data_IF_791445697744
#
_entry.id   IF_791445697744
#
_cell.length_a   1.000
_cell.length_b   1.000
_cell.length_c   1.000
_cell.angle_alpha   90.00
_cell.angle_beta   90.00
_cell.angle_gamma   90.00
#
_symmetry.space_group_name_H-M   'P 1'
#
loop_
_entity.id
_entity.type
_entity.pdbx_description
1 polymer ?
#
# COMPACT_ATOMS: atom_id res chain seq x y z
N UNK A 1 -15.46 29.63 31.00
CA UNK A 1 -15.61 30.74 30.76
C UNK A 1 -16.97 30.26 29.77
N UNK A 2 -18.06 30.60 29.86
CA UNK A 2 -19.71 30.61 29.75
C UNK A 2 -19.92 31.60 28.41
N UNK A 3 -19.76 31.49 26.91
CA UNK A 3 -20.44 32.45 25.98
C UNK A 3 -21.34 31.65 25.04
N UNK A 4 -22.10 32.40 24.28
CA UNK A 4 -23.67 31.84 23.61
C UNK A 4 -22.84 31.85 22.05
N UNK A 5 -22.77 30.87 21.70
CA UNK A 5 -22.28 30.88 20.04
C UNK A 5 -23.44 30.73 19.45
N UNK A 6 -23.50 31.21 18.39
CA UNK A 6 -24.37 30.67 16.82
C UNK A 6 -23.18 30.03 15.86
N UNK A 7 -23.61 28.46 15.33
CA UNK A 7 -22.86 28.29 13.98
C UNK A 7 -23.25 28.66 12.58
N UNK A 8 -22.45 29.31 11.62
CA UNK A 8 -22.62 29.83 10.62
C UNK A 8 -21.65 29.26 9.65
N UNK A 9 -22.98 28.98 8.51
CA UNK A 9 -21.64 28.32 7.51
C UNK A 9 -21.20 29.47 6.41
N UNK A 10 -20.32 28.94 5.21
CA UNK A 10 -20.04 29.98 4.63
C UNK A 10 -20.85 29.78 3.48
N UNK A 11 -21.36 30.60 2.74
CA UNK A 11 -22.04 30.53 1.27
C UNK A 11 -21.52 30.07 -0.08
N UNK A 12 -20.24 29.83 0.33
CA UNK A 12 -19.31 29.72 -1.02
C UNK A 12 -19.25 27.73 -0.66
N UNK A 13 -18.97 27.36 0.52
CA UNK A 13 -18.14 26.27 1.26
C UNK A 13 -17.25 26.04 1.03
N UNK A 14 -16.44 27.17 0.47
CA UNK A 14 -14.70 27.45 0.57
C UNK A 14 -14.28 27.56 2.02
N UNK A 15 -13.00 26.89 1.90
CA UNK A 15 -12.07 27.22 3.36
C UNK A 15 -11.57 28.55 3.08
N UNK A 16 -10.97 28.95 2.37
CA UNK A 16 -10.37 30.02 1.82
C UNK A 16 -9.68 30.38 0.82
N UNK A 17 -9.75 30.63 0.01
CA UNK A 17 -9.37 30.75 -0.65
C UNK A 17 -8.29 32.56 -1.13
N UNK A 18 -7.00 32.82 -0.93
CA UNK A 18 -6.64 34.37 -0.93
C UNK A 18 -6.66 34.54 -2.56
N UNK A 19 -6.87 35.40 -2.84
CA UNK A 19 -7.77 35.84 -4.53
C UNK A 19 -6.40 37.06 -4.97
N UNK A 20 -5.73 37.40 -5.86
CA UNK A 20 -4.46 37.97 -6.17
C UNK A 20 -5.25 39.48 -5.51
N UNK A 21 -6.46 40.13 -5.62
CA UNK A 21 -6.86 41.15 -4.72
C UNK A 21 -6.70 41.53 -3.48
N UNK A 22 -6.04 40.66 -2.94
CA UNK A 22 -5.97 40.41 -0.95
C UNK A 22 -7.04 39.95 -0.66
N UNK A 23 -8.57 39.98 -1.46
CA UNK A 23 -9.50 39.71 -0.50
C UNK A 23 -9.80 37.36 -0.51
N UNK A 24 -10.05 37.60 0.34
CA UNK A 24 -10.31 35.82 0.81
C UNK A 24 -11.52 35.52 0.65
N UNK A 25 -12.02 34.62 -0.03
CA UNK A 25 -12.86 33.47 -0.22
C UNK A 25 -13.22 33.03 1.36
N UNK A 26 -14.46 32.18 1.68
CA UNK A 26 -14.62 30.93 2.17
C UNK A 26 -14.79 31.44 3.85
N UNK A 27 -14.73 30.60 4.71
CA UNK A 27 -14.57 31.42 6.24
C UNK A 27 -13.35 32.06 6.45
N UNK A 28 -12.51 32.03 6.09
CA UNK A 28 -11.49 33.09 5.93
C UNK A 28 -11.96 34.27 5.06
N UNK A 29 -12.82 34.35 4.29
CA UNK A 29 -12.91 35.64 4.14
C UNK A 29 -14.38 36.55 4.65
N UNK A 30 -15.16 35.66 5.55
CA UNK A 30 -16.00 36.06 6.64
C UNK A 30 -15.37 36.45 7.70
N UNK A 31 -14.16 35.91 8.28
CA UNK A 31 -13.11 36.19 9.51
C UNK A 31 -12.86 37.81 9.09
N UNK A 32 -12.12 37.72 7.60
CA UNK A 32 -11.60 39.01 7.14
C UNK A 32 -12.47 40.22 7.23
N UNK A 33 -13.92 39.99 6.68
CA UNK A 33 -14.97 41.16 6.61
C UNK A 33 -15.68 41.19 7.50
N UNK A 34 -15.01 40.32 8.53
CA UNK A 34 -15.98 40.60 9.73
C UNK A 34 -17.53 40.31 10.10
N UNK A 35 -17.65 39.40 9.49
CA UNK A 35 -19.11 38.44 9.74
C UNK A 35 -19.30 37.55 10.38
N UNK A 36 -17.96 37.05 11.06
CA UNK A 36 -17.66 36.14 11.96
C UNK A 36 -16.74 35.88 13.32
N UNK A 37 -16.93 36.32 14.37
CA UNK A 37 -16.01 36.73 15.47
C UNK A 37 -14.91 35.59 15.45
N UNK A 38 -15.13 34.36 15.49
CA UNK A 38 -14.14 33.30 14.98
C UNK A 38 -14.73 32.43 13.92
N UNK A 39 -13.54 31.94 13.21
CA UNK A 39 -13.70 30.68 12.48
C UNK A 39 -13.32 29.30 13.17
N UNK A 40 -13.73 28.10 12.91
CA UNK A 40 -13.38 27.27 14.00
C UNK A 40 -13.41 26.10 12.39
N UNK A 41 -12.33 25.05 12.40
CA UNK A 41 -12.07 24.06 11.86
C UNK A 41 -10.47 23.68 11.45
N UNK A 42 -10.23 22.71 10.96
CA UNK A 42 -8.86 22.39 9.93
C UNK A 42 -8.34 23.28 9.43
N UNK A 43 -8.10 24.48 10.00
CA UNK A 43 -7.21 25.32 9.11
C UNK A 43 -5.81 24.94 9.26
N UNK A 44 -5.23 24.75 7.66
CA UNK A 44 -3.49 25.07 7.33
C UNK A 44 -3.08 26.11 7.62
N UNK A 45 -2.25 26.44 8.52
CA UNK A 45 -1.40 27.90 8.74
C UNK A 45 -0.50 27.97 7.54
N UNK A 46 -0.87 29.22 6.74
CA UNK A 46 0.36 29.25 4.99
C UNK A 46 0.49 30.89 5.60
N UNK A 47 1.59 31.26 4.60
CA UNK A 47 2.04 32.58 5.18
C UNK A 47 1.11 33.49 4.46
N UNK A 48 0.15 33.34 3.34
CA UNK A 48 -0.61 34.26 2.73
C UNK A 48 -1.99 34.01 3.74
N UNK A 49 -2.46 33.12 4.37
CA UNK A 49 -3.05 33.17 4.61
C UNK A 49 -3.17 33.94 6.01
N UNK A 50 -1.55 33.80 6.65
CA UNK A 50 -1.63 34.34 8.07
C UNK A 50 -1.81 36.12 8.03
N UNK A 51 -1.40 36.66 6.35
CA UNK A 51 -1.48 37.96 5.98
C UNK A 51 -2.76 38.11 6.55
N UNK A 52 -3.88 37.90 6.46
CA UNK A 52 -5.39 38.34 6.27
C UNK A 52 -5.97 37.43 7.33
N UNK A 53 -5.52 36.93 8.21
CA UNK A 53 -6.41 36.52 9.62
C UNK A 53 -4.58 35.80 10.94
N UNK A 54 -5.60 36.42 12.02
CA UNK A 54 -4.50 35.77 13.03
C UNK A 54 -4.91 34.54 13.23
N UNK A 55 -3.72 33.70 13.83
CA UNK A 55 -4.28 32.33 13.87
C UNK A 55 -3.43 31.88 15.40
N UNK A 56 -4.67 31.21 16.21
CA UNK A 56 -4.02 30.39 17.58
C UNK A 56 -3.08 29.93 17.46
N UNK A 57 -2.49 29.19 18.84
CA UNK A 57 -1.43 27.97 18.76
C UNK A 57 -1.87 26.77 17.78
N UNK A 58 -0.71 25.91 17.14
CA UNK A 58 -1.33 24.79 16.47
C UNK A 58 -1.19 23.74 17.70
N UNK A 59 -2.52 23.37 17.64
CA UNK A 59 -3.51 22.14 18.12
C UNK A 59 -3.57 20.39 17.55
N UNK A 60 -3.06 20.75 15.89
CA UNK A 60 -2.51 19.06 15.41
C UNK A 60 -2.05 19.87 14.26
N UNK A 61 -1.47 18.47 13.77
CA UNK A 61 -0.33 18.60 12.47
C UNK A 61 -1.07 17.00 12.13
N UNK A 62 -1.16 17.71 10.52
CA UNK A 62 -2.01 16.72 9.93
C UNK A 62 -0.96 16.77 8.63
N UNK A 63 -0.99 15.15 8.09
CA UNK A 63 0.16 15.49 6.84
C UNK A 63 -1.34 15.20 5.67
N UNK A 64 -0.64 15.22 4.56
CA UNK A 64 -1.30 15.25 3.30
C UNK A 64 -1.08 13.64 2.64
N UNK A 65 -2.03 13.04 2.14
CA UNK A 65 -2.36 12.04 1.63
C UNK A 65 -2.47 11.76 0.56
N UNK A 66 -2.86 10.84 -0.49
CA UNK A 66 -3.04 10.62 -2.02
C UNK A 66 -4.28 9.32 -1.17
N UNK A 67 -5.44 9.84 -1.66
CA UNK A 67 -6.44 8.83 -1.73
C UNK A 67 -6.49 7.84 -3.13
N UNK A 68 -6.67 6.49 -2.78
CA UNK A 68 -6.67 5.79 -3.72
C UNK A 68 -8.20 4.99 -3.62
N UNK A 69 -8.68 4.25 -4.96
CA UNK A 69 -9.37 3.34 -4.75
C UNK A 69 -8.95 2.55 -4.09
N UNK A 70 -9.73 1.17 -3.27
CA UNK A 70 -9.24 0.11 -2.44
C UNK A 70 -8.47 -0.21 -3.93
N UNK A 71 -7.40 -1.07 -3.34
CA UNK A 71 -7.01 -1.99 -4.77
C UNK A 71 -7.32 -3.48 -5.03
N UNK A 72 -7.53 -4.14 -6.44
CA UNK A 72 -8.34 -4.80 -5.62
C UNK A 72 -7.00 -6.34 -5.82
N UNK A 73 -7.29 -7.71 -5.47
CA UNK A 73 -6.39 -8.84 -4.87
C UNK A 73 -6.51 -9.24 -6.22
N UNK A 74 -5.66 -9.83 -6.45
CA UNK A 74 -5.33 -9.91 -8.27
C UNK A 74 -5.15 -11.80 -7.73
N UNK A 75 -5.79 -13.04 -8.33
CA UNK A 75 -5.74 -14.01 -7.97
C UNK A 75 -5.05 -14.31 -8.71
N UNK A 76 -3.49 -14.87 -8.49
CA UNK A 76 -2.49 -15.26 -9.09
C UNK A 76 -2.56 -16.93 -9.26
N UNK A 77 -2.86 -17.39 -10.16
CA UNK A 77 -2.95 -18.99 -9.89
C UNK A 77 -1.47 -19.75 -10.20
N UNK A 78 -0.66 -19.16 -10.73
CA UNK A 78 0.78 -19.54 -10.80
C UNK A 78 1.63 -19.20 -9.72
N UNK A 79 1.03 -18.76 -8.92
CA UNK A 79 1.97 -18.69 -7.49
C UNK A 79 2.18 -19.83 -6.87
N UNK A 80 1.68 -20.94 -7.26
CA UNK A 80 2.28 -22.20 -7.03
C UNK A 80 3.65 -22.83 -7.35
N UNK A 81 3.96 -22.13 -8.57
CA UNK A 81 5.53 -22.60 -9.09
C UNK A 81 6.46 -21.30 -8.72
N UNK A 82 6.17 -20.07 -7.97
CA UNK A 82 7.21 -19.05 -7.85
C UNK A 82 7.64 -19.51 -6.84
N UNK A 83 7.66 -20.53 -5.14
CA UNK A 83 8.70 -21.26 -4.33
C UNK A 83 9.98 -21.85 -5.30
N UNK A 84 10.23 -22.21 -6.06
CA UNK A 84 11.17 -22.98 -6.73
C UNK A 84 11.84 -22.14 -8.01
N UNK A 85 12.55 -21.63 -8.08
CA UNK A 85 12.80 -21.20 -9.87
C UNK A 85 12.53 -22.50 -10.65
N UNK A 86 12.44 -21.93 -11.70
CA UNK A 86 11.98 -22.77 -12.84
C UNK A 86 13.05 -23.91 -13.32
N UNK A 87 14.42 -23.41 -12.78
CA UNK A 87 15.44 -24.75 -12.80
C UNK A 87 15.99 -25.81 -11.88
N UNK A 88 15.76 -25.43 -10.17
CA UNK A 88 15.09 -25.98 -9.26
C UNK A 88 14.09 -27.03 -9.40
N UNK A 89 13.11 -26.49 -10.05
CA UNK A 89 11.86 -27.68 -10.92
C UNK A 89 12.33 -28.85 -11.15
N UNK A 90 12.91 -28.23 -12.64
CA UNK A 90 13.60 -29.24 -13.33
C UNK A 90 14.76 -29.98 -12.92
N UNK A 91 15.60 -29.35 -12.17
CA UNK A 91 16.37 -30.56 -11.39
C UNK A 91 15.84 -31.10 -10.65
N UNK A 92 15.22 -31.00 -9.34
CA UNK A 92 14.65 -32.07 -8.64
C UNK A 92 13.73 -33.08 -9.15
N UNK A 93 13.10 -32.40 -10.45
CA UNK A 93 11.85 -33.77 -10.96
C UNK A 93 13.22 -34.30 -11.64
N UNK A 94 14.37 -34.38 -12.54
CA UNK A 94 14.92 -35.20 -12.89
C UNK A 94 16.29 -36.04 -11.89
N UNK A 95 16.21 -35.27 -10.69
CA UNK A 95 16.82 -36.41 -9.71
C UNK A 95 15.56 -37.31 -9.34
N UNK A 96 14.45 -36.84 -9.11
CA UNK A 96 13.24 -37.88 -9.15
C UNK A 96 12.88 -39.00 -9.60
N UNK A 97 12.81 -38.93 -11.46
CA UNK A 97 12.36 -39.91 -12.25
C UNK A 97 13.70 -40.68 -11.90
N UNK A 98 14.93 -40.17 -12.10
CA UNK A 98 16.26 -41.03 -11.94
C UNK A 98 16.57 -41.86 -11.20
N UNK A 99 15.69 -41.53 -9.48
CA UNK A 99 15.62 -41.94 -8.50
C UNK A 99 14.28 -42.97 -8.82
N UNK A 100 13.20 -43.21 -8.93
CA UNK A 100 12.39 -44.13 -9.15
C UNK A 100 12.24 -45.10 -10.37
N UNK A 101 13.57 -44.58 -11.10
CA UNK A 101 13.35 -45.84 -12.18
C UNK A 101 14.96 -46.78 -11.49
N UNK A 102 15.97 -46.05 -10.79
CA UNK A 102 16.66 -46.76 -10.55
C UNK A 102 16.36 -47.58 -8.94
N UNK A 103 15.44 -47.35 -8.46
CA UNK A 103 14.56 -47.95 -7.80
C UNK A 103 13.71 -48.88 -7.99
N UNK A 104 12.88 -48.68 -9.27
CA UNK A 104 11.84 -49.14 -9.76
C UNK A 104 12.90 -51.02 -10.55
N UNK A 105 13.82 -50.99 -10.89
CA UNK A 105 14.80 -51.52 -11.86
C UNK A 105 15.35 -52.20 -10.98
N UNK A 106 15.69 -52.31 -9.50
CA UNK A 106 16.67 -52.24 -8.53
C UNK A 106 15.55 -53.12 -7.49
N UNK A 107 14.55 -52.47 -7.02
CA UNK A 107 13.56 -52.60 -6.18
C UNK A 107 12.65 -54.19 -6.07
N UNK A 108 12.48 -54.32 -7.26
CA UNK A 108 11.38 -55.38 -7.47
C UNK A 108 12.42 -56.95 -7.69
N UNK A 109 13.75 -57.03 -7.73
CA UNK A 109 14.61 -58.51 -7.66
C UNK A 109 15.19 -58.32 -6.52
N UNK A 110 15.50 -57.08 -5.74
CA UNK A 110 16.42 -57.04 -4.85
C UNK A 110 15.95 -55.84 -3.67
N UNK A 111 15.16 -56.86 -2.46
CA UNK A 111 15.63 -55.75 -1.29
C UNK A 111 16.53 -56.03 -0.41
N UNK A 112 17.70 -55.10 -0.55
CA UNK A 112 18.70 -55.14 0.08
C UNK A 112 18.36 -55.86 1.99
N UNK A 113 18.50 -57.33 2.00
CA UNK A 113 18.95 -58.32 2.95
C UNK A 113 20.32 -57.49 4.09
N UNK A 114 21.03 -56.87 3.66
CA UNK A 114 22.00 -55.97 4.20
C UNK A 114 21.42 -54.79 5.42
N UNK A 115 22.21 -54.58 6.87
CA UNK A 115 21.51 -53.47 7.26
C UNK A 115 21.81 -52.55 6.52
N UNK A 116 22.81 -52.44 6.09
CA UNK A 116 23.25 -50.67 5.21
C UNK A 116 22.08 -50.49 4.27
N UNK A 117 21.73 -51.08 3.60
CA UNK A 117 20.93 -50.99 2.45
C UNK A 117 19.43 -50.19 3.24
N UNK A 118 19.21 -50.58 4.23
CA UNK A 118 17.76 -50.73 4.69
C UNK A 118 18.09 -48.95 5.35
N UNK A 119 19.44 -48.51 6.16
CA UNK A 119 20.03 -47.02 6.75
C UNK A 119 19.79 -46.31 5.21
N UNK A 120 20.20 -46.89 4.49
CA UNK A 120 20.49 -45.61 3.37
C UNK A 120 19.26 -44.98 2.15
N UNK A 121 18.09 -46.12 2.89
CA UNK A 121 16.71 -46.03 2.08
C UNK A 121 15.82 -44.90 3.24
N UNK A 122 16.11 -45.43 4.64
CA UNK A 122 15.75 -44.71 5.77
C UNK A 122 16.10 -43.11 5.73
N UNK A 123 17.42 -42.75 5.19
CA UNK A 123 18.22 -41.68 4.84
C UNK A 123 17.50 -40.26 3.93
N UNK A 124 17.48 -41.46 2.77
CA UNK A 124 16.57 -40.92 1.49
C UNK A 124 15.35 -40.79 1.79
N UNK A 125 14.36 -41.70 1.97
CA UNK A 125 13.30 -41.13 2.92
C UNK A 125 13.04 -40.01 3.56
N UNK A 126 14.17 -39.92 4.77
CA UNK A 126 13.93 -38.97 5.60
C UNK A 126 14.25 -37.32 4.99
N UNK A 127 15.30 -37.48 4.00
CA UNK A 127 15.71 -36.45 3.35
C UNK A 127 14.46 -35.73 1.95
N UNK A 128 13.68 -36.83 1.71
CA UNK A 128 12.64 -36.50 1.12
C UNK A 128 11.52 -35.42 1.75
N UNK A 129 11.12 -35.97 2.94
CA UNK A 129 9.85 -35.69 3.83
C UNK A 129 10.48 -34.53 4.13
N UNK A 130 11.84 -34.00 4.71
CA UNK A 130 12.44 -32.76 4.59
C UNK A 130 11.79 -31.75 3.92
N UNK A 131 12.01 -32.01 2.56
CA UNK A 131 11.95 -30.78 1.38
C UNK A 131 10.69 -30.79 1.34
N UNK A 132 9.70 -31.93 1.36
CA UNK A 132 8.24 -32.09 1.44
C UNK A 132 7.37 -31.15 2.47
N UNK A 133 8.06 -31.12 3.38
CA UNK A 133 7.76 -30.18 4.66
C UNK A 133 7.92 -28.52 4.77
N UNK A 134 9.49 -29.08 4.13
CA UNK A 134 9.50 -27.40 3.90
C UNK A 134 8.82 -26.50 2.59
N UNK A 135 8.39 -27.27 1.59
CA UNK A 135 7.86 -26.74 0.39
C UNK A 135 6.55 -26.59 0.74
N UNK A 136 5.56 -27.07 2.10
CA UNK A 136 4.57 -26.85 2.45
C UNK A 136 5.08 -25.88 3.15
N UNK A 137 5.63 -24.80 4.23
CA UNK A 137 5.57 -24.41 4.61
C UNK A 137 5.60 -23.20 4.01
N UNK A 138 6.78 -22.94 2.95
CA UNK A 138 7.28 -21.59 1.96
C UNK A 138 5.60 -21.65 1.33
N UNK A 139 5.10 -22.41 0.96
CA UNK A 139 3.93 -22.29 -0.28
C UNK A 139 2.70 -21.52 0.52
N UNK A 140 2.52 -21.77 1.54
CA UNK A 140 1.41 -21.71 2.89
C UNK A 140 2.14 -20.08 3.70
N UNK A 141 3.48 -19.61 3.40
CA UNK A 141 3.65 -18.19 4.02
C UNK A 141 3.34 -17.63 2.57
N UNK A 142 3.61 -18.04 1.33
CA UNK A 142 3.54 -17.13 0.09
C UNK A 142 1.67 -17.30 -0.67
N UNK A 143 0.60 -17.81 -0.27
CA UNK A 143 -0.35 -17.77 -0.16
C UNK A 143 -1.31 -17.20 0.89
N UNK A 144 -0.44 -17.02 2.31
CA UNK A 144 -1.22 -16.26 3.28
C UNK A 144 -1.01 -14.79 3.14
N UNK A 145 0.01 -14.42 2.10
CA UNK A 145 -0.10 -12.65 1.86
C UNK A 145 -0.35 -12.64 0.77
N UNK A 146 -1.97 -12.26 0.19
CA UNK A 146 -2.03 -11.35 -1.49
C UNK A 146 -1.16 -10.59 -1.72
N UNK A 147 -1.26 -10.34 -2.76
CA UNK A 147 0.03 -10.16 -3.54
C UNK A 147 -1.42 -8.53 -3.87
N UNK A 148 -1.12 -7.40 -3.84
CA UNK A 148 -1.89 -6.17 -3.93
C UNK A 148 -0.71 -5.27 -5.02
N UNK A 149 -1.26 -4.83 -5.91
CA UNK A 149 -0.38 -3.99 -6.82
C UNK A 149 -1.36 -2.67 -6.61
N UNK A 150 -0.20 -1.62 -6.04
CA UNK A 150 -0.59 -0.56 -5.58
C UNK A 150 -0.16 0.86 -6.96
N UNK A 151 -1.34 0.98 -7.65
CA UNK A 151 -0.91 1.84 -8.35
C UNK A 151 0.40 3.08 -8.80
N UNK A 152 -0.24 3.90 -7.81
CA UNK A 152 0.55 5.21 -7.35
C UNK A 152 1.00 5.11 -5.92
N UNK A 153 2.65 5.35 -5.43
CA UNK A 153 2.84 4.93 -4.37
C UNK A 153 3.07 6.41 -3.83
N UNK A 154 3.80 7.39 -4.77
CA UNK A 154 4.26 8.84 -4.31
C UNK A 154 3.81 9.82 -5.71
N UNK A 155 3.87 10.97 -5.02
CA UNK A 155 3.05 12.34 -6.03
C UNK A 155 4.70 11.95 -7.27
N UNK A 156 5.71 11.21 -7.26
CA UNK A 156 6.63 11.80 -8.44
C UNK A 156 5.82 10.33 -9.46
N UNK A 157 5.23 10.07 -8.48
CA UNK A 157 4.22 8.28 -9.62
C UNK A 157 3.55 8.94 -10.20
N UNK A 158 2.57 9.56 -9.63
CA UNK A 158 1.51 10.07 -9.93
C UNK A 158 1.52 11.50 -11.29
N UNK A 159 2.70 12.08 -11.43
CA UNK A 159 3.13 12.89 -12.01
C UNK A 159 4.27 12.23 -13.38
N UNK A 160 4.54 10.95 -13.03
CA UNK A 160 4.69 10.36 -14.54
C UNK A 160 3.56 9.79 -15.06
N UNK A 161 2.80 9.23 -14.60
CA UNK A 161 1.32 8.73 -15.21
C UNK A 161 0.79 10.04 -15.57
N UNK A 162 -0.31 9.30 -17.20
CA UNK A 162 -1.30 9.94 -17.32
C UNK A 162 -2.85 9.46 -17.38
N UNK A 163 -2.80 8.24 -16.85
CA UNK A 163 -3.92 7.38 -16.91
C UNK A 163 -4.73 7.61 -16.17
N UNK A 164 -4.34 8.31 -14.60
CA UNK A 164 -5.53 8.32 -13.51
C UNK A 164 -5.87 9.90 -13.24
N UNK A 165 -6.78 10.36 -13.36
CA UNK A 165 -7.01 11.59 -13.04
C UNK A 165 -6.86 12.19 -11.89
N UNK A 166 -6.61 13.03 -11.53
CA UNK A 166 -5.91 13.57 -9.69
C UNK A 166 -7.21 14.34 -9.88
N UNK A 167 -7.81 15.05 -8.61
CA UNK A 167 -8.71 15.98 -7.92
C UNK A 167 -8.21 16.75 -6.79
N UNK A 168 -8.57 17.85 -6.61
CA UNK A 168 -8.25 18.67 -5.32
C UNK A 168 -9.77 19.15 -5.06
N UNK A 169 -9.90 19.15 -3.67
CA UNK A 169 -10.98 19.79 -2.91
C UNK A 169 -11.04 21.46 -3.15
N UNK A 170 -11.39 22.32 -4.31
CA UNK A 170 -11.68 23.90 -3.84
C UNK A 170 -11.86 24.18 -3.22
N UNK A 171 -11.21 25.78 -2.98
CA UNK A 171 -10.87 26.44 -2.13
C UNK A 171 -10.43 25.94 -0.92
N UNK A 172 -9.84 24.70 -0.75
CA UNK A 172 -8.70 24.47 0.24
C UNK A 172 -7.05 24.98 -0.01
N UNK A 173 -6.00 24.55 0.76
CA UNK A 173 -5.29 25.37 0.81
C UNK A 173 -4.10 24.34 -0.10
N UNK A 174 -4.63 23.03 -0.53
CA UNK A 174 -3.68 22.06 -1.25
C UNK A 174 -4.12 22.39 -2.78
N UNK A 175 -5.26 23.26 -3.04
CA UNK A 175 -5.74 23.80 -4.70
C UNK A 175 -4.56 25.06 -4.27
N UNK A 176 -4.72 26.05 -3.56
CA UNK A 176 -3.68 26.67 -3.78
C UNK A 176 -2.23 26.71 -4.25
N UNK A 177 -1.18 25.35 -3.43
CA UNK A 177 -0.43 24.99 -3.73
C UNK A 177 -0.03 24.56 -4.98
N UNK A 178 -0.67 23.67 -5.79
CA UNK A 178 -0.49 22.78 -6.79
C UNK A 178 -1.02 24.14 -8.37
N UNK A 179 -1.59 25.34 -7.53
CA UNK A 179 -1.99 26.24 -8.85
C UNK A 179 -1.11 27.06 -9.17
N UNK A 180 -0.07 27.17 -8.41
CA UNK A 180 1.19 28.72 -8.17
C UNK A 180 2.04 27.96 -8.76
N UNK A 181 2.14 26.55 -9.51
CA UNK A 181 3.58 25.90 -10.04
C UNK A 181 3.56 25.56 -11.10
N UNK A 182 2.45 25.22 -11.65
CA UNK A 182 2.29 25.04 -13.66
C UNK A 182 1.79 26.13 -14.03
#
# INVERSE_FOLDING_TARGET
MFFRFSVVRPLDGEWGRILPNGSATGMIGMNQRREVDMALGPFTISYDRAKVADYATTIHLDNFGIFLPRPRLEKDLSGFTKPFAWQSIKLNLTQLTRTTVTLHERAIDNLPEMLTGRVLLGVWLLAALIVQSAYQGVLTSMLAVPWVTVPVDSLDDLGRQTRIPYAFESGTHLHFLFQVRL
#
